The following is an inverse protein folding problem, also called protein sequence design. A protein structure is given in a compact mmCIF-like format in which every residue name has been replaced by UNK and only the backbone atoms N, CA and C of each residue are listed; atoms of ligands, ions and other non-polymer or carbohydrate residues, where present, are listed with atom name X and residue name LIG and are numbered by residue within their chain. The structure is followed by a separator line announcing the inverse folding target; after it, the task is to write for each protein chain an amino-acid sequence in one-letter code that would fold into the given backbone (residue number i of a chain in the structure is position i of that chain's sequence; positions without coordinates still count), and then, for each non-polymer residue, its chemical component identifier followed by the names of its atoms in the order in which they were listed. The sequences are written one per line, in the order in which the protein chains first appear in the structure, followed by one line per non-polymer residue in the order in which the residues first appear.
data_IF_842748677328
#
_entry.id   IF_842748677328
#
_cell.length_a   1.000
_cell.length_b   1.000
_cell.length_c   1.000
_cell.angle_alpha   90.00
_cell.angle_beta   90.00
_cell.angle_gamma   90.00
#
_symmetry.space_group_name_H-M   'P 1'
#
loop_
_entity.id
_entity.type
_entity.pdbx_description
1 polymer ?
#
# COMPACT_ATOMS: atom_id res chain seq x y z
N UNK A 1 2.89 61.56 -1.71
CA UNK A 1 3.24 60.54 -3.30
C UNK A 1 3.64 58.93 -3.24
N UNK A 2 2.90 58.38 -2.34
CA UNK A 2 3.81 56.87 -1.89
C UNK A 2 2.16 55.75 -3.01
N UNK A 3 2.82 55.37 -4.06
CA UNK A 3 2.00 54.76 -4.64
C UNK A 3 1.82 53.18 -3.94
N UNK A 4 0.72 52.84 -3.22
CA UNK A 4 0.25 51.61 -2.90
C UNK A 4 0.01 51.02 -4.54
N UNK A 5 1.08 50.01 -4.59
CA UNK A 5 0.66 48.88 -5.64
C UNK A 5 -0.09 47.89 -5.17
N UNK A 6 -1.08 47.98 -5.41
CA UNK A 6 -2.65 47.06 -5.48
C UNK A 6 -2.46 45.84 -6.34
N UNK A 7 -1.70 44.71 -5.95
CA UNK A 7 -1.48 43.46 -6.75
C UNK A 7 -3.33 43.01 -6.46
N UNK A 8 -3.57 43.50 -7.89
CA UNK A 8 -5.28 42.64 -7.98
C UNK A 8 -5.48 41.08 -7.37
N UNK A 9 -5.95 40.94 -6.56
CA UNK A 9 -6.48 39.68 -6.00
C UNK A 9 -6.37 38.74 -7.19
N UNK A 10 -7.39 39.02 -8.60
CA UNK A 10 -7.31 37.41 -8.94
C UNK A 10 -6.03 37.20 -9.91
N UNK A 11 -4.73 38.09 -9.70
CA UNK A 11 -3.48 37.30 -9.50
C UNK A 11 -3.15 36.80 -8.64
N UNK A 12 -3.43 36.59 -8.06
CA UNK A 12 -2.96 35.66 -6.50
C UNK A 12 -3.71 34.60 -6.55
N UNK A 13 -5.25 34.75 -7.00
CA UNK A 13 -6.00 33.20 -7.23
C UNK A 13 -5.14 32.69 -8.01
N UNK A 14 -5.03 33.36 -9.47
CA UNK A 14 -4.91 32.55 -10.80
C UNK A 14 -2.99 31.81 -10.43
N UNK A 15 -2.57 32.63 -9.44
CA UNK A 15 -0.93 31.87 -8.95
C UNK A 15 -1.09 30.50 -8.16
N UNK A 16 -2.55 31.00 -7.53
CA UNK A 16 -2.86 29.53 -6.79
C UNK A 16 -3.39 28.12 -6.76
N UNK A 17 -4.31 28.80 -8.33
CA UNK A 17 -4.87 27.57 -9.07
C UNK A 17 -3.53 27.05 -9.91
N UNK A 18 -2.38 27.75 -10.49
CA UNK A 18 -1.96 26.79 -11.70
C UNK A 18 -0.80 26.46 -10.48
N UNK A 19 -0.67 26.41 -9.21
CA UNK A 19 0.47 25.72 -8.46
C UNK A 19 -0.66 24.32 -7.86
N UNK A 20 -1.82 24.73 -8.05
CA UNK A 20 -2.63 23.30 -7.31
C UNK A 20 -2.56 22.34 -8.57
N UNK A 21 -2.81 22.74 -10.21
CA UNK A 21 -2.48 22.41 -11.27
C UNK A 21 -1.18 21.56 -11.69
N UNK A 22 0.12 22.41 -11.10
CA UNK A 22 1.08 22.22 -11.48
C UNK A 22 2.14 20.99 -9.77
N UNK A 23 0.69 20.94 -8.72
CA UNK A 23 1.36 19.87 -7.78
C UNK A 23 1.16 18.89 -8.16
N UNK A 24 2.35 17.76 -7.96
CA UNK A 24 2.67 16.10 -7.84
C UNK A 24 2.52 15.76 -9.09
N UNK A 25 3.56 16.27 -10.05
CA UNK A 25 4.48 15.02 -11.04
C UNK A 25 5.27 14.29 -10.49
N UNK A 26 5.09 13.11 -9.92
CA UNK A 26 5.69 12.76 -9.08
C UNK A 26 7.14 11.62 -10.03
N UNK A 27 8.00 11.69 -10.38
CA UNK A 27 8.97 10.80 -11.46
C UNK A 27 9.07 9.83 -11.58
N UNK A 28 8.89 9.38 -10.74
CA UNK A 28 8.52 7.27 -9.85
C UNK A 28 6.95 7.34 -9.86
N UNK A 29 5.74 8.34 -9.50
CA UNK A 29 4.53 7.34 -8.83
C UNK A 29 4.09 8.25 -9.61
N UNK A 30 2.43 7.51 -9.48
CA UNK A 30 1.48 8.05 -10.24
C UNK A 30 0.05 7.84 -9.09
N UNK A 31 -0.33 8.51 -9.04
CA UNK A 31 -1.47 8.81 -8.30
C UNK A 31 -3.24 8.89 -8.75
N UNK A 32 -3.28 7.63 -8.76
CA UNK A 32 -4.40 6.99 -9.31
C UNK A 32 -5.71 7.97 -9.36
N UNK A 33 -6.68 8.42 -10.77
CA UNK A 33 -7.71 8.82 -10.44
C UNK A 33 -8.91 7.99 -9.67
N UNK A 34 -9.27 8.65 -8.39
CA UNK A 34 -10.38 7.68 -7.33
C UNK A 34 -11.42 8.49 -7.64
N UNK A 35 -12.98 7.51 -7.50
CA UNK A 35 -13.61 8.22 -6.69
C UNK A 35 -14.08 9.29 -6.25
N UNK A 36 -14.74 10.07 -6.66
CA UNK A 36 -14.88 10.86 -4.97
C UNK A 36 -15.96 10.72 -3.95
N UNK A 37 -15.25 10.62 -2.98
CA UNK A 37 -16.09 10.00 -2.10
C UNK A 37 -16.01 11.23 -0.53
N UNK A 38 -15.96 12.21 -0.83
CA UNK A 38 -15.79 13.58 0.36
C UNK A 38 -16.99 14.05 1.09
N UNK A 39 -18.07 13.78 -0.38
CA UNK A 39 -19.76 13.53 0.17
C UNK A 39 -20.09 12.34 1.87
N UNK A 40 -18.90 12.00 2.08
CA UNK A 40 -19.37 10.90 2.70
C UNK A 40 -18.67 11.21 4.04
N UNK A 41 -19.44 10.92 5.24
CA UNK A 41 -18.60 11.53 6.27
C UNK A 41 -17.68 10.32 7.48
N UNK A 42 -17.02 9.07 6.66
CA UNK A 42 -16.16 8.57 6.90
C UNK A 42 -15.06 8.26 5.79
N UNK A 43 -13.66 7.90 6.61
CA UNK A 43 -12.63 7.68 6.18
C UNK A 43 -12.69 6.43 5.25
N UNK A 44 -12.67 5.98 4.16
CA UNK A 44 -12.23 4.91 3.14
C UNK A 44 -10.60 4.81 2.74
N UNK A 45 -10.20 3.59 3.78
CA UNK A 45 -9.06 2.86 2.81
C UNK A 45 -8.72 2.95 1.54
N UNK A 46 -7.69 2.74 1.28
CA UNK A 46 -7.33 2.40 -0.08
C UNK A 46 -7.65 1.10 -0.93
N UNK A 47 -7.93 0.01 0.28
CA UNK A 47 -8.52 -0.93 -0.42
C UNK A 47 -10.70 -0.67 -0.44
N UNK A 48 -10.89 0.15 0.03
CA UNK A 48 -12.40 0.33 -0.19
C UNK A 48 -12.12 1.07 -1.03
N UNK A 49 -11.32 1.98 -1.56
CA UNK A 49 -11.33 3.02 -2.70
C UNK A 49 -11.49 1.91 -4.08
N UNK A 50 -9.85 1.09 -3.79
CA UNK A 50 -9.99 -0.14 -4.82
C UNK A 50 -11.42 -0.91 -5.02
N UNK A 51 -11.66 -1.31 -4.07
CA UNK A 51 -12.65 -2.13 -4.17
C UNK A 51 -14.26 -1.44 -4.57
N UNK A 52 -14.17 -0.13 -4.40
CA UNK A 52 -15.14 0.74 -5.35
C UNK A 52 -15.09 0.92 -7.35
N UNK A 53 -13.81 0.73 -6.71
CA UNK A 53 -13.18 0.53 -8.28
C UNK A 53 -13.80 -0.90 -8.96
N UNK A 54 -13.95 -1.66 -8.61
CA UNK A 54 -14.25 -2.83 -8.95
C UNK A 54 -13.08 -3.79 -8.98
N UNK A 55 -12.03 -3.20 -8.88
CA UNK A 55 -10.20 -3.92 -8.34
C UNK A 55 -10.25 -3.68 -9.94
N UNK A 56 -10.33 -3.22 -10.84
CA UNK A 56 -10.41 -2.88 -12.38
C UNK A 56 -8.55 -2.45 -12.52
N UNK A 57 -7.62 -1.71 -11.54
CA UNK A 57 -6.61 -1.52 -11.82
C UNK A 57 -5.58 -2.89 -11.80
N UNK A 58 -5.98 -3.66 -10.99
CA UNK A 58 -5.67 -5.54 -11.06
C UNK A 58 -6.22 -6.06 -12.14
N UNK A 59 -6.91 -5.89 -13.11
CA UNK A 59 -7.13 -6.93 -14.07
C UNK A 59 -6.19 -7.25 -15.10
N UNK A 60 -6.11 -8.72 -15.36
CA UNK A 60 -5.21 -8.94 -16.18
C UNK A 60 -3.61 -8.99 -15.79
N UNK A 61 -3.49 -8.54 -14.49
CA UNK A 61 -2.19 -8.45 -13.71
C UNK A 61 -2.03 -10.15 -13.00
N UNK A 62 -0.69 -10.40 -12.88
CA UNK A 62 0.10 -11.00 -11.72
C UNK A 62 0.72 -10.45 -10.88
N UNK A 63 0.22 -10.34 -9.36
CA UNK A 63 0.17 -9.65 -8.50
C UNK A 63 1.25 -10.78 -7.49
N UNK A 64 2.01 -9.53 -6.89
CA UNK A 64 2.27 -10.23 -5.56
C UNK A 64 1.51 -9.05 -4.18
N UNK A 65 1.65 -9.65 -2.94
CA UNK A 65 0.56 -8.78 -1.80
C UNK A 65 1.83 -9.13 -0.66
N UNK A 66 2.09 -8.15 -0.25
CA UNK A 66 2.45 -7.82 1.39
C UNK A 66 1.50 -7.09 1.90
N UNK A 67 1.14 -8.20 3.02
CA UNK A 67 -0.06 -7.83 3.75
C UNK A 67 0.02 -8.96 5.20
N UNK A 68 -1.27 -8.49 6.17
CA UNK A 68 -1.15 -9.50 7.41
C UNK A 68 -2.85 -9.18 7.55
N UNK A 69 -2.80 -9.57 9.10
CA UNK A 69 -4.46 -9.39 9.11
C UNK A 69 -5.56 -8.35 9.14
N UNK A 70 -4.52 -7.31 9.41
CA UNK A 70 -4.84 -5.88 9.31
C UNK A 70 -5.77 -5.32 7.87
N UNK A 71 -5.50 -6.14 7.11
CA UNK A 71 -5.63 -6.04 5.61
C UNK A 71 -7.18 -5.93 5.51
N UNK A 72 -8.04 -5.55 5.73
CA UNK A 72 -9.81 -5.39 6.20
C UNK A 72 -10.23 -4.38 5.41
N UNK A 73 -10.81 -4.34 4.93
CA UNK A 73 -11.84 -3.58 4.44
C UNK A 73 -12.93 -2.73 5.16
N UNK A 74 -13.76 -1.96 5.34
CA UNK A 74 -14.76 -1.11 6.39
C UNK A 74 -15.64 -2.08 6.88
N UNK A 75 -16.09 -3.31 6.16
CA UNK A 75 -17.29 -4.67 6.32
C UNK A 75 -16.58 -5.69 6.92
N UNK A 76 -15.17 -5.37 7.05
CA UNK A 76 -14.10 -6.76 7.97
C UNK A 76 -14.19 -7.85 7.08
N UNK A 77 -13.93 -7.78 5.56
CA UNK A 77 -13.18 -9.35 4.66
C UNK A 77 -12.25 -8.93 3.96
N UNK A 78 -11.44 -9.64 4.44
CA UNK A 78 -9.85 -9.26 3.87
C UNK A 78 -9.55 -9.26 2.71
N UNK A 79 -8.39 -8.51 2.14
CA UNK A 79 -7.83 -8.55 1.15
C UNK A 79 -8.12 -9.43 -0.01
N UNK A 80 -7.22 -10.49 1.07
CA UNK A 80 -7.55 -11.73 0.08
C UNK A 80 -8.18 -12.47 -0.06
N UNK A 81 -9.63 -12.22 0.73
CA UNK A 81 -11.19 -12.99 0.25
C UNK A 81 -11.72 -12.22 -0.68
N UNK A 82 -11.44 -10.77 -0.90
CA UNK A 82 -11.50 -9.64 -2.28
C UNK A 82 -11.48 -10.57 -3.10
N UNK A 83 -10.14 -10.25 -3.44
CA UNK A 83 -9.49 -10.56 -4.71
C UNK A 83 -9.79 -12.04 -4.97
N UNK A 84 -10.18 -13.08 -4.37
CA UNK A 84 -10.40 -14.20 -4.41
C UNK A 84 -11.91 -14.32 -5.74
N UNK A 85 -12.78 -13.23 -5.52
CA UNK A 85 -14.29 -13.01 -6.31
C UNK A 85 -13.46 -12.37 -7.61
N UNK A 86 -12.39 -12.03 -7.95
CA UNK A 86 -12.25 -11.47 -9.22
C UNK A 86 -11.45 -12.65 -10.18
N UNK A 87 -11.76 -13.09 -10.95
CA UNK A 87 -10.84 -14.35 -11.51
C UNK A 87 -9.61 -14.06 -12.78
N UNK A 88 -9.94 -12.49 -12.84
CA UNK A 88 -9.10 -11.94 -13.68
C UNK A 88 -7.81 -11.22 -12.95
N UNK A 89 -7.44 -11.65 -11.99
CA UNK A 89 -6.49 -10.80 -11.24
C UNK A 89 -5.78 -12.58 -10.72
N UNK A 90 -4.28 -12.62 -11.00
CA UNK A 90 -3.73 -13.99 -10.30
C UNK A 90 -2.90 -13.31 -9.48
N UNK A 91 -3.08 -13.97 -8.21
CA UNK A 91 -2.33 -14.09 -6.63
C UNK A 91 -1.19 -15.12 -6.98
N UNK A 92 0.26 -14.72 -7.53
CA UNK A 92 0.95 -15.41 -7.35
C UNK A 92 1.80 -15.83 -6.26
N UNK A 93 2.62 -14.79 -5.39
CA UNK A 93 3.22 -14.33 -4.33
C UNK A 93 2.69 -13.60 -3.23
N UNK A 94 2.55 -14.09 -2.12
CA UNK A 94 2.07 -13.53 -0.95
C UNK A 94 3.46 -12.98 0.65
N UNK A 95 3.70 -12.01 0.20
CA UNK A 95 4.51 -11.75 1.33
C UNK A 95 4.25 -11.29 2.73
N UNK A 96 4.69 -12.03 3.62
CA UNK A 96 4.53 -11.89 5.21
C UNK A 96 4.96 -10.94 6.03
N UNK A 97 4.83 -10.01 6.88
CA UNK A 97 6.31 -9.59 7.86
C UNK A 97 5.87 -10.21 8.76
N UNK A 98 6.52 -9.93 10.21
CA UNK A 98 7.36 -10.30 11.16
C UNK A 98 5.81 -10.99 11.90
N UNK A 99 5.96 -12.48 12.92
CA UNK A 99 4.36 -12.53 12.57
C UNK A 99 3.65 -13.29 12.43
N UNK A 100 3.54 -13.80 10.93
CA UNK A 100 2.79 -13.83 9.93
C UNK A 100 1.35 -13.11 9.62
N UNK A 101 0.47 -13.94 9.38
CA UNK A 101 -0.55 -13.65 8.72
C UNK A 101 -1.51 -13.48 9.91
N UNK A 102 -1.43 -14.49 10.84
CA UNK A 102 -2.68 -14.43 12.05
C UNK A 102 -2.20 -15.20 13.43
N UNK A 103 -1.98 -14.16 14.67
CA UNK A 103 -1.97 -14.40 15.94
C UNK A 103 -3.32 -14.73 16.23
N UNK A 104 -3.82 -16.27 15.86
CA UNK A 104 -5.23 -17.14 16.67
C UNK A 104 -6.27 -17.07 15.81
N UNK A 105 -7.02 -18.26 15.27
CA UNK A 105 -7.90 -19.00 15.24
C UNK A 105 -8.79 -19.15 13.55
N UNK A 106 -7.97 -18.54 12.60
CA UNK A 106 -8.60 -19.23 10.92
C UNK A 106 -7.58 -20.40 10.31
N UNK A 107 -8.47 -21.70 10.31
CA UNK A 107 -8.08 -22.81 9.30
C UNK A 107 -7.03 -22.61 8.41
N UNK A 108 -7.38 -21.44 7.74
CA UNK A 108 -7.35 -20.61 6.08
C UNK A 108 -5.36 -20.81 6.57
N UNK A 109 -4.74 -20.45 7.89
CA UNK A 109 -3.61 -19.90 8.31
C UNK A 109 -2.55 -21.28 8.81
N UNK A 110 -3.43 -22.03 9.63
CA UNK A 110 -2.50 -23.28 10.62
C UNK A 110 -1.27 -23.20 8.94
N UNK A 111 0.15 -23.02 8.87
CA UNK A 111 1.20 -23.54 7.95
C UNK A 111 2.06 -24.25 8.45
N UNK A 112 2.11 -25.61 8.09
CA UNK A 112 3.02 -26.62 8.16
C UNK A 112 4.37 -26.76 7.48
N UNK A 113 5.39 -26.63 7.55
CA UNK A 113 6.39 -27.28 6.68
C UNK A 113 7.56 -25.81 6.25
N UNK A 114 8.26 -25.92 5.17
CA UNK A 114 9.51 -25.40 4.96
C UNK A 114 9.02 -24.44 3.84
N UNK A 115 8.35 -25.04 2.97
CA UNK A 115 7.95 -24.32 1.46
C UNK A 115 6.43 -24.28 1.63
N UNK A 116 5.72 -23.04 1.80
CA UNK A 116 4.50 -22.53 2.58
C UNK A 116 3.83 -22.06 0.78
N UNK A 117 2.72 -22.85 0.36
CA UNK A 117 1.59 -22.62 -0.38
C UNK A 117 0.21 -22.04 0.62
N UNK A 118 0.05 -20.82 -0.05
CA UNK A 118 -1.65 -20.34 0.77
C UNK A 118 -2.39 -21.92 -0.17
N UNK A 119 -3.12 -22.17 0.98
CA UNK A 119 -4.14 -23.33 0.59
C UNK A 119 -5.13 -23.12 -0.58
N UNK A 120 -5.47 -21.73 -0.76
CA UNK A 120 -6.81 -20.89 -1.48
C UNK A 120 -6.45 -20.49 -2.59
N UNK A 121 -5.02 -19.53 -3.01
CA UNK A 121 -4.86 -19.28 -3.73
C UNK A 121 -3.83 -20.11 -4.68
N UNK A 122 -3.03 -21.21 -4.03
CA UNK A 122 -2.07 -22.14 -4.50
C UNK A 122 -0.31 -20.41 -4.34
N UNK A 123 -0.81 -19.72 -3.77
CA UNK A 123 0.46 -18.62 -4.26
C UNK A 123 1.28 -18.91 -3.10
N UNK A 124 2.67 -18.35 -3.85
CA UNK A 124 3.99 -19.12 -3.07
C UNK A 124 4.06 -17.95 -2.10
N UNK A 125 4.32 -18.41 -0.31
CA UNK A 125 4.88 -17.77 0.64
C UNK A 125 5.88 -17.33 0.80
N UNK A 126 5.80 -16.08 0.82
CA UNK A 126 7.34 -15.54 0.93
C UNK A 126 7.67 -14.59 2.29
N UNK A 127 7.80 -15.11 3.61
CA UNK A 127 8.53 -14.99 4.62
C UNK A 127 9.53 -13.58 4.73
N UNK A 128 9.36 -11.83 4.68
CA UNK A 128 9.99 -10.87 4.87
C UNK A 128 10.25 -10.47 6.10
N UNK A 129 11.05 -11.37 6.98
CA UNK A 129 11.46 -11.40 8.21
C UNK A 129 12.68 -11.52 8.82
N UNK A 130 13.34 -11.57 9.75
CA UNK A 130 14.52 -12.31 10.15
C UNK A 130 15.42 -12.36 9.57
N UNK A 131 15.69 -14.07 8.84
CA UNK A 131 17.04 -14.14 7.84
C UNK A 131 16.51 -13.63 6.77
N UNK A 132 15.50 -13.40 6.08
CA UNK A 132 14.92 -12.79 4.85
C UNK A 132 14.40 -11.60 4.95
N UNK A 133 15.48 -10.52 5.52
CA UNK A 133 15.06 -9.11 5.62
C UNK A 133 14.37 -8.56 3.93
N UNK A 134 14.91 -8.91 3.04
CA UNK A 134 14.95 -8.80 1.39
C UNK A 134 14.08 -9.96 1.06
N UNK A 135 13.29 -9.99 0.50
CA UNK A 135 12.31 -11.09 -0.77
C UNK A 135 13.37 -11.37 -1.21
N UNK A 136 13.73 -12.60 -1.54
CA UNK A 136 14.70 -12.95 -2.50
C UNK A 136 14.01 -12.78 -4.36
N UNK A 137 14.99 -12.27 -5.09
CA UNK A 137 14.60 -11.60 -6.17
C UNK A 137 13.82 -13.07 -7.07
N UNK A 138 14.04 -13.99 -6.97
CA UNK A 138 13.05 -15.48 -7.65
C UNK A 138 11.35 -14.58 -7.53
N UNK A 139 11.27 -14.07 -6.30
CA UNK A 139 9.83 -13.97 -5.77
C UNK A 139 9.26 -12.72 -6.64
N UNK A 140 10.00 -11.73 -7.45
CA UNK A 140 9.73 -10.98 -8.48
C UNK A 140 9.63 -11.52 -9.92
N UNK A 141 9.72 -12.68 -10.02
CA UNK A 141 9.49 -13.05 -11.61
C UNK A 141 7.97 -13.94 -12.14
N UNK A 142 8.00 -12.99 -13.07
CA UNK A 142 6.58 -12.94 -13.53
C UNK A 142 5.33 -12.30 -13.06
N UNK A 143 6.03 -11.69 -12.02
CA UNK A 143 5.35 -10.82 -11.66
C UNK A 143 4.55 -9.14 -12.33
N UNK A 144 3.63 -8.55 -12.41
CA UNK A 144 3.02 -7.47 -13.31
C UNK A 144 3.29 -5.89 -12.02
N UNK A 145 2.54 -6.44 -11.01
CA UNK A 145 2.69 -6.20 -9.81
C UNK A 145 3.09 -6.45 -8.02
N UNK A 146 3.45 -5.14 -7.17
CA UNK A 146 3.17 -5.88 -6.11
C UNK A 146 2.09 -4.49 -5.52
N UNK A 147 1.10 -5.35 -4.40
CA UNK A 147 0.37 -4.51 -3.87
C UNK A 147 0.48 -5.07 -2.12
N UNK A 148 0.48 -3.49 -2.07
CA UNK A 148 0.87 -3.45 -0.55
C UNK A 148 -0.61 -2.76 0.57
N UNK A 149 -0.94 -3.72 1.31
CA UNK A 149 -1.51 -3.37 1.96
C UNK A 149 -1.90 -3.74 3.91
N UNK A 150 -1.12 -3.12 4.55
CA UNK A 150 -0.89 -3.16 5.99
C UNK A 150 -1.37 -2.01 6.90
N UNK A 151 -1.75 -2.34 7.89
CA UNK A 151 -1.76 -1.25 9.01
C UNK A 151 -0.65 -0.81 9.59
N UNK A 152 -0.04 -0.19 9.63
CA UNK A 152 1.04 0.37 10.84
C UNK A 152 0.69 1.11 11.88
N UNK A 153 1.62 1.30 13.01
CA UNK A 153 1.15 1.84 14.40
C UNK A 153 1.81 3.41 13.74
N UNK A 154 2.43 3.93 12.93
CA UNK A 154 2.87 5.13 13.14
C UNK A 154 4.35 5.31 13.95
N UNK A 155 4.91 4.46 14.45
CA UNK A 155 5.97 4.64 15.58
C UNK A 155 7.23 3.79 14.49
N UNK A 156 8.41 4.26 14.50
CA UNK A 156 9.62 3.75 13.72
C UNK A 156 9.82 2.53 14.51
N UNK A 157 9.60 1.89 15.79
CA UNK A 157 9.69 0.77 16.27
C UNK A 157 9.40 -0.58 15.38
N UNK A 158 7.96 0.07 14.55
CA UNK A 158 6.97 -1.07 14.02
C UNK A 158 8.29 -1.63 12.75
N UNK A 159 7.96 -2.89 12.83
CA UNK A 159 9.22 -3.44 11.39
C UNK A 159 8.23 -3.52 10.10
N UNK A 160 6.50 -3.17 10.46
CA UNK A 160 6.05 -3.62 8.90
C UNK A 160 6.69 -2.39 7.83
N UNK A 161 7.02 -0.93 8.50
CA UNK A 161 7.84 0.07 7.12
C UNK A 161 9.18 0.19 7.14
N UNK A 162 9.67 -1.02 7.86
CA UNK A 162 11.27 -1.78 7.17
C UNK A 162 11.18 -2.49 6.54
N UNK A 163 10.33 -3.44 6.57
CA UNK A 163 9.97 -4.21 5.41
C UNK A 163 9.74 -3.88 4.26
N UNK A 164 8.57 -3.09 4.60
CA UNK A 164 8.22 -2.38 2.67
C UNK A 164 9.01 -1.62 2.72
N UNK A 165 9.80 -0.72 3.27
CA UNK A 165 11.25 -0.55 2.18
C UNK A 165 11.76 -1.30 1.19
N UNK A 166 12.16 -2.31 2.15
CA UNK A 166 13.11 -3.75 1.35
C UNK A 166 12.52 -4.38 0.58
N UNK A 167 10.78 -4.40 0.68
CA UNK A 167 10.15 -4.57 -0.65
C UNK A 167 10.24 -3.50 -2.08
N UNK A 168 10.44 -2.83 -1.80
CA UNK A 168 10.37 -1.17 -2.60
C UNK A 168 12.07 -1.17 -3.17
N UNK A 169 12.83 -1.36 -2.23
CA UNK A 169 14.18 -1.49 -2.68
C UNK A 169 14.33 -2.63 -3.90
N UNK A 170 13.52 -3.57 -3.28
CA UNK A 170 13.95 -5.06 -4.65
C UNK A 170 12.86 -4.61 -5.72
N UNK A 171 11.97 -4.13 -5.65
CA UNK A 171 10.98 -3.65 -6.78
C UNK A 171 11.54 -2.51 -7.49
N UNK A 172 12.42 -1.90 -6.91
CA UNK A 172 13.64 -1.05 -7.81
C UNK A 172 14.22 -1.46 -8.85
N UNK A 173 14.93 -2.67 -7.76
CA UNK A 173 15.97 -3.08 -8.67
C UNK A 173 15.24 -3.77 -9.81
N UNK A 174 14.14 -4.17 -9.64
CA UNK A 174 13.27 -5.38 -11.24
C UNK A 174 12.47 -4.22 -11.74
N UNK A 175 12.38 -2.76 -11.94
CA UNK A 175 11.63 -2.01 -12.44
C UNK A 175 10.12 -2.82 -11.95
N UNK A 176 9.79 -3.40 -10.67
CA UNK A 176 8.82 -3.47 -10.43
C UNK A 176 7.64 -2.20 -9.71
N UNK A 177 6.31 -2.04 -10.87
CA UNK A 177 5.68 -1.35 -9.58
C UNK A 177 4.69 -2.01 -8.78
N UNK A 178 4.57 -0.90 -7.84
CA UNK A 178 3.94 -0.82 -6.65
C UNK A 178 2.81 0.08 -6.06
N UNK A 179 1.59 -0.76 -6.23
CA UNK A 179 0.23 -0.23 -5.79
C UNK A 179 0.41 -0.30 -4.38
N UNK A 180 0.24 1.29 -3.36
CA UNK A 180 0.06 1.23 -1.68
C UNK A 180 -1.25 1.55 -1.28
N UNK A 181 -1.66 0.28 -0.65
CA UNK A 181 -3.62 0.69 -0.39
C UNK A 181 -2.76 1.34 1.24
N UNK A 182 -3.26 3.07 0.77
CA UNK A 182 -3.01 3.83 1.78
C UNK A 182 -3.82 3.76 2.93
N UNK A 183 -3.31 3.57 4.50
CA UNK A 183 -4.17 3.46 5.52
C UNK A 183 -3.80 4.64 6.11
N UNK A 184 -4.82 5.28 7.28
CA UNK A 184 -4.64 5.81 8.11
C UNK A 184 -3.51 5.79 9.12
N UNK A 185 -2.81 6.88 9.59
CA UNK A 185 -1.77 6.95 10.21
C UNK A 185 -2.53 6.65 11.89
N UNK A 186 -2.33 5.45 13.27
CA UNK A 186 -3.21 5.72 13.97
C UNK A 186 -2.78 6.55 14.84
N UNK A 187 -1.88 7.35 15.14
CA UNK A 187 -1.17 8.33 16.17
C UNK A 187 -1.36 9.97 14.99
N UNK A 188 -2.13 10.10 14.05
CA UNK A 188 -2.50 11.02 13.56
C UNK A 188 -1.25 12.10 12.17
N UNK A 189 -1.66 12.33 11.48
CA UNK A 189 -0.67 13.12 10.76
C UNK A 189 0.53 14.34 11.05
N UNK A 190 -0.19 15.22 12.21
CA UNK A 190 0.09 16.41 12.65
C UNK A 190 1.28 16.16 13.98
N UNK A 191 1.55 14.66 14.54
CA UNK A 191 2.27 14.48 15.27
C UNK A 191 3.58 14.42 15.23
N UNK A 192 5.17 14.88 15.45
CA UNK A 192 6.21 13.99 15.13
C UNK A 192 6.60 14.14 16.51
N UNK A 193 7.28 13.28 17.23
CA UNK A 193 8.01 13.26 18.19
C UNK A 193 9.46 12.09 18.21
N UNK A 194 10.49 12.54 19.24
CA UNK A 194 11.74 11.60 19.10
C UNK A 194 12.67 11.94 18.12
N UNK A 195 13.83 11.74 18.45
CA UNK A 195 15.29 11.84 18.00
C UNK A 195 15.13 11.12 16.34
N UNK A 196 15.47 11.92 15.58
CA UNK A 196 15.67 11.49 14.04
C UNK A 196 17.38 10.26 14.37
N UNK A 197 16.89 9.24 13.46
CA UNK A 197 17.75 8.19 13.59
C UNK A 197 19.39 8.70 13.34
N UNK A 198 19.98 8.25 13.67
CA UNK A 198 21.26 8.71 13.36
C UNK A 198 21.83 7.66 12.57
N UNK A 199 22.81 8.34 11.35
CA UNK A 199 23.98 7.18 10.38
C UNK A 199 24.41 6.20 11.15
#
# INVERSE_FOLDING_TARGET
MIRENHIRPHIINAFLWFSLLAGQQFNHSIVLPVPDLSFHPSIFYGLDVLEQMDFKPLYGKTIGVFTNQTAVNRKGTHLLDLLKAHPKIDVEIIFLPQYGLFADKNERFKMQGDQKYDPIYKARIVEVFGRNVKPPEWSMRGLDLILIDIQDTGVRYSTYVATMTKILEVASEWNMPVMLLDRPNPLRGDRLDGPVVRP
#
